data_IF_723509663799
#
_entry.id   IF_723509663799
#
_cell.length_a   1.000
_cell.length_b   1.000
_cell.length_c   1.000
_cell.angle_alpha   90.00
_cell.angle_beta   90.00
_cell.angle_gamma   90.00
#
_symmetry.space_group_name_H-M   'P 1'
#
loop_
_entity.id
_entity.type
_entity.pdbx_description
1 polymer ?
#
# COMPACT_ATOMS: atom_id res chain seq x y z
N UNK A 1 0.14 -5.38 15.37
CA UNK A 1 -1.28 -5.15 14.34
C UNK A 1 -1.09 -5.15 13.10
N UNK A 2 -2.34 -5.17 12.32
CA UNK A 2 -2.03 -5.07 10.86
C UNK A 2 -2.20 -3.97 10.29
N UNK A 3 -1.28 -3.43 9.58
CA UNK A 3 -1.51 -1.69 8.54
C UNK A 3 -1.28 -2.62 7.13
N UNK A 4 -2.03 -1.80 6.31
CA UNK A 4 -2.34 -1.40 5.02
C UNK A 4 -1.02 -0.69 4.77
N UNK A 5 -0.08 -1.62 3.67
CA UNK A 5 0.99 -1.20 3.24
C UNK A 5 0.58 -0.29 1.43
N UNK A 6 0.48 1.00 1.57
CA UNK A 6 0.51 1.41 0.37
C UNK A 6 1.79 1.79 -1.05
N UNK A 7 1.97 2.05 -1.94
CA UNK A 7 2.79 1.89 -3.04
C UNK A 7 3.95 2.62 -2.55
N UNK A 8 3.45 4.21 -1.92
CA UNK A 8 4.58 5.09 -2.08
C UNK A 8 5.86 4.70 -0.88
N UNK A 9 4.41 3.87 0.31
CA UNK A 9 5.36 3.41 1.36
C UNK A 9 6.47 2.57 1.12
N UNK A 10 6.20 1.78 0.12
CA UNK A 10 6.75 0.38 -0.62
C UNK A 10 8.02 1.42 -1.31
N UNK A 11 7.97 2.86 -2.09
CA UNK A 11 8.71 3.01 -3.07
C UNK A 11 9.52 3.68 -1.97
N UNK A 12 9.21 4.58 -1.25
CA UNK A 12 10.17 5.26 0.25
C UNK A 12 10.96 4.01 0.57
N UNK A 13 10.56 3.07 0.97
CA UNK A 13 11.62 2.27 2.05
C UNK A 13 12.64 1.61 0.46
N UNK A 14 12.53 1.57 -0.39
CA UNK A 14 13.24 0.60 -1.49
C UNK A 14 14.35 1.72 -2.24
N UNK A 15 14.20 2.88 -2.19
CA UNK A 15 14.92 3.98 -2.80
C UNK A 15 15.49 5.14 -1.85
N UNK A 16 16.81 4.84 -1.48
CA UNK A 16 17.37 6.11 -0.73
C UNK A 16 17.13 7.73 -0.88
N UNK A 17 17.21 7.61 -2.04
CA UNK A 17 16.68 9.56 -2.84
C UNK A 17 15.18 9.60 -2.31
N UNK A 18 14.53 9.10 -2.27
CA UNK A 18 12.89 9.25 -1.48
C UNK A 18 12.75 10.53 -0.79
N UNK A 19 12.16 11.07 -0.78
CA UNK A 19 12.19 12.24 0.59
C UNK A 19 11.61 11.42 1.74
N UNK A 20 10.95 10.76 1.75
CA UNK A 20 9.80 10.05 2.61
C UNK A 20 11.17 8.76 3.43
N UNK A 21 12.43 8.58 2.85
CA UNK A 21 12.79 7.45 3.09
C UNK A 21 13.45 6.88 4.21
N UNK A 22 13.95 8.61 5.01
CA UNK A 22 14.26 7.78 6.46
C UNK A 22 13.19 8.06 7.55
N UNK A 23 12.18 8.41 7.36
CA UNK A 23 11.06 8.33 8.18
C UNK A 23 9.92 7.22 7.76
N UNK A 24 9.74 6.90 6.23
CA UNK A 24 9.59 4.92 5.82
C UNK A 24 10.16 4.40 6.73
N UNK A 25 11.67 4.34 6.78
CA UNK A 25 12.43 3.47 7.94
C UNK A 25 12.08 3.72 9.07
N UNK A 26 11.91 4.35 9.79
CA UNK A 26 11.69 4.73 11.29
C UNK A 26 10.30 3.75 11.31
N UNK A 27 9.39 4.43 10.67
CA UNK A 27 7.77 3.91 10.88
C UNK A 27 8.05 2.11 10.90
N UNK A 28 8.95 1.61 9.83
CA UNK A 28 9.08 0.72 9.75
C UNK A 28 9.12 -0.35 10.56
N UNK A 29 10.87 0.10 10.90
CA UNK A 29 11.53 -0.13 12.29
C UNK A 29 10.60 -0.27 13.64
N UNK A 30 9.70 0.78 13.80
CA UNK A 30 8.60 0.44 14.87
C UNK A 30 7.66 -0.27 14.96
N UNK A 31 7.37 -0.39 13.81
CA UNK A 31 6.17 -1.17 13.20
C UNK A 31 6.71 -2.63 13.53
N UNK A 32 7.66 -3.09 12.86
CA UNK A 32 8.21 -4.65 13.32
C UNK A 32 8.59 -4.39 14.59
N UNK A 33 9.25 -3.93 15.21
CA UNK A 33 9.82 -3.91 16.64
C UNK A 33 8.32 -4.06 17.70
N UNK A 34 6.69 -3.91 17.41
CA UNK A 34 6.13 -4.09 17.99
C UNK A 34 5.27 -5.11 17.27
N UNK A 35 5.80 -6.06 16.70
CA UNK A 35 5.66 -7.37 16.30
C UNK A 35 3.78 -7.03 15.31
N UNK A 36 4.16 -5.84 14.08
CA UNK A 36 3.10 -5.57 13.40
C UNK A 36 3.63 -6.49 11.92
N UNK A 37 2.30 -6.61 11.20
CA UNK A 37 2.53 -7.04 9.56
C UNK A 37 1.84 -6.49 9.12
N UNK A 38 1.61 -6.27 7.85
CA UNK A 38 1.08 -5.84 6.90
C UNK A 38 0.10 -6.72 5.93
N UNK A 39 -0.92 -5.79 5.22
CA UNK A 39 -2.03 -6.48 4.14
C UNK A 39 -1.49 -5.05 3.20
N UNK A 40 -2.20 -5.59 1.93
CA UNK A 40 -2.01 -4.66 0.68
C UNK A 40 -2.96 -5.80 -0.11
N UNK A 41 -2.60 -5.14 -1.85
CA UNK A 41 -3.32 -5.64 -2.92
C UNK A 41 -2.09 -6.28 -4.08
N UNK A 42 -2.99 -6.88 -5.08
CA UNK A 42 -1.83 -7.25 -6.45
C UNK A 42 -1.98 -5.82 -6.96
N UNK A 43 -2.78 -4.82 -6.85
CA UNK A 43 -2.92 -3.86 -7.67
C UNK A 43 -1.47 -2.77 -6.85
N UNK A 44 -1.40 -2.46 -5.71
CA UNK A 44 -0.17 -2.04 -5.04
C UNK A 44 1.04 -3.02 -5.75
N UNK A 45 1.22 -3.96 -5.40
CA UNK A 45 2.54 -4.39 -5.95
C UNK A 45 2.55 -4.23 -7.51
N UNK A 46 1.54 -4.53 -8.06
CA UNK A 46 1.72 -4.08 -9.38
C UNK A 46 2.16 -2.44 -10.00
N UNK A 47 1.69 -1.33 -9.11
CA UNK A 47 1.88 -0.20 -9.11
C UNK A 47 3.72 -0.20 -8.98
N UNK A 48 4.06 -0.64 -7.54
CA UNK A 48 5.24 -1.08 -7.01
C UNK A 48 6.14 -1.18 -8.57
N UNK A 49 5.79 -2.64 -8.40
CA UNK A 49 7.02 -2.92 -9.91
C UNK A 49 7.47 -2.42 -11.11
N UNK A 50 6.19 -1.17 -11.18
CA UNK A 50 6.15 -0.55 -12.23
C UNK A 50 6.62 0.60 -12.04
N UNK A 51 7.18 1.11 -10.76
CA UNK A 51 7.82 2.00 -10.34
C UNK A 51 9.37 1.71 -10.41
N UNK A 52 9.63 0.68 -10.07
CA UNK A 52 10.87 -0.01 -9.82
C UNK A 52 11.35 -0.22 -11.39
N UNK A 53 10.77 -0.73 -12.12
CA UNK A 53 10.81 -1.17 -13.78
C UNK A 53 11.89 0.36 -14.18
N UNK A 54 10.54 1.63 -14.07
CA UNK A 54 11.29 2.67 -14.38
C UNK A 54 12.62 3.41 -13.90
N UNK A 55 12.46 2.89 -12.60
CA UNK A 55 13.59 3.35 -11.68
C UNK A 55 15.06 2.87 -12.05
N UNK A 56 14.93 1.41 -12.12
CA UNK A 56 16.32 0.83 -11.37
C UNK A 56 16.17 -0.33 -12.37
N UNK A 57 15.48 -0.74 -13.50
CA UNK A 57 15.30 -1.61 -14.41
C UNK A 57 14.86 -3.38 -14.65
N UNK A 58 14.72 -3.84 -15.46
CA UNK A 58 14.21 -5.17 -14.84
C UNK A 58 14.29 -5.96 -13.81
N UNK A 59 16.05 -6.28 -14.08
CA UNK A 59 16.65 -6.82 -13.20
C UNK A 59 16.34 -6.84 -11.26
N UNK A 60 16.61 -5.35 -11.12
CA UNK A 60 16.36 -5.03 -9.87
C UNK A 60 14.51 -4.71 -9.66
N UNK A 61 14.06 -4.26 -10.43
CA UNK A 61 12.41 -4.40 -10.10
C UNK A 61 12.15 -5.52 -9.79
N UNK A 62 12.64 -6.79 -10.71
CA UNK A 62 12.21 -8.43 -10.34
C UNK A 62 12.41 -9.02 -9.01
N UNK A 63 13.72 -8.66 -8.35
CA UNK A 63 14.45 -9.05 -7.26
C UNK A 63 13.82 -8.13 -5.89
N UNK A 64 13.34 -6.93 -6.27
CA UNK A 64 12.68 -6.27 -5.39
C UNK A 64 11.19 -7.16 -5.17
N UNK A 65 10.49 -7.13 -6.08
CA UNK A 65 8.87 -7.99 -6.03
C UNK A 65 9.58 -8.83 -5.83
N UNK A 66 10.28 -9.67 -5.71
CA UNK A 66 10.63 -11.30 -4.98
C UNK A 66 10.61 -11.74 -4.27
N UNK A 67 11.30 -10.45 -3.33
CA UNK A 67 11.44 -9.91 -1.87
C UNK A 67 10.05 -9.83 -1.57
N UNK A 68 9.21 -9.03 -1.71
CA UNK A 68 8.14 -8.60 -1.04
C UNK A 68 7.02 -10.21 -1.36
N UNK A 69 7.31 -10.75 -2.36
CA UNK A 69 6.26 -12.08 -2.54
C UNK A 69 7.11 -13.06 -1.08
N UNK A 70 8.05 -13.26 -1.30
CA UNK A 70 8.69 -13.87 -0.06
C UNK A 70 8.51 -13.25 1.46
N UNK A 71 7.84 -12.24 1.64
CA UNK A 71 8.30 -11.68 2.84
C UNK A 71 7.07 -12.32 3.66
N UNK A 72 7.07 -13.10 4.57
CA UNK A 72 5.96 -13.85 5.78
C UNK A 72 5.14 -12.77 6.09
N UNK A 73 5.38 -11.43 6.44
CA UNK A 73 4.78 -10.18 7.41
C UNK A 73 4.19 -9.50 6.73
N UNK A 74 3.92 -9.76 4.86
CA UNK A 74 3.04 -9.18 4.26
C UNK A 74 2.16 -10.72 3.91
N UNK A 75 0.59 -9.89 3.36
CA UNK A 75 -0.51 -10.64 3.07
C UNK A 75 -0.80 -9.90 1.79
N UNK A 76 -0.61 -10.48 0.75
CA UNK A 76 -1.42 -9.69 -0.59
C UNK A 76 -2.70 -10.59 -1.15
N UNK A 77 -3.35 -9.54 -1.23
CA UNK A 77 -5.49 -9.80 -1.45
C UNK A 77 -5.11 -10.20 -3.07
N UNK A 78 -6.02 -10.45 -4.08
CA UNK A 78 -5.70 -10.54 -5.06
C UNK A 78 -6.79 -9.66 -5.54
N UNK A 79 -6.80 -8.75 -6.71
CA UNK A 79 -7.53 -7.94 -7.50
C UNK A 79 -8.70 -8.69 -7.99
N UNK A 80 -9.80 -9.76 -7.41
CA UNK A 80 -11.02 -9.90 -8.24
C UNK A 80 -11.81 -8.78 -8.59
N UNK A 81 -12.83 -9.29 -10.09
CA UNK A 81 -13.76 -8.41 -10.15
C UNK A 81 -14.59 -8.19 -9.26
N UNK A 82 -14.78 -8.59 -8.66
CA UNK A 82 -16.03 -8.96 -7.13
C UNK A 82 -15.27 -7.59 -6.24
N UNK A 83 -13.98 -7.44 -5.64
CA UNK A 83 -13.71 -6.75 -4.92
C UNK A 83 -13.11 -5.49 -5.67
N UNK A 84 -13.17 -5.42 -7.39
CA UNK A 84 -12.81 -3.84 -7.76
C UNK A 84 -14.15 -3.40 -8.62
N UNK A 85 -15.35 -3.99 -8.21
CA UNK A 85 -16.84 -3.75 -8.17
C UNK A 85 -17.37 -3.00 -6.93
N UNK A 86 -16.92 -3.78 -5.57
CA UNK A 86 -17.41 -3.16 -4.32
C UNK A 86 -16.36 -1.61 -4.29
N UNK A 87 -14.76 -1.77 -4.35
CA UNK A 87 -14.48 -0.82 -4.43
C UNK A 87 -14.85 0.47 -5.07
N UNK A 88 -15.28 0.17 -6.14
CA UNK A 88 -15.82 1.39 -7.08
C UNK A 88 -17.01 2.01 -6.60
N UNK A 89 -18.26 1.17 -6.06
CA UNK A 89 -19.27 1.58 -5.83
C UNK A 89 -19.08 2.34 -4.35
N UNK A 90 -18.14 1.88 -3.87
CA UNK A 90 -18.42 2.12 -2.28
C UNK A 90 -17.76 3.47 -1.81
N UNK A 91 -16.50 3.41 -2.95
CA UNK A 91 -15.68 4.82 -2.69
C UNK A 91 -15.43 5.33 -3.59
N UNK A 92 -15.41 4.97 -5.29
CA UNK A 92 -15.31 6.47 -6.15
C UNK A 92 -16.93 6.87 -6.28
N UNK A 93 -17.97 5.74 -6.16
CA UNK A 93 -19.13 6.60 -6.36
C UNK A 93 -19.22 7.50 -5.40
N UNK A 94 -19.22 6.94 -3.77
CA UNK A 94 -19.32 7.69 -2.68
C UNK A 94 -18.52 8.94 -2.42
N UNK A 95 -17.42 9.01 -2.84
CA UNK A 95 -16.32 9.99 -3.02
C UNK A 95 -16.18 10.80 -4.14
N UNK A 96 -17.19 11.39 -4.78
CA UNK A 96 -17.10 11.34 -6.31
C UNK A 96 -16.62 12.74 -6.61
N UNK A 97 -16.44 13.56 -5.91
CA UNK A 97 -15.47 14.49 -5.57
C UNK A 97 -14.00 14.78 -5.24
N UNK A 98 -13.66 12.85 -4.94
CA UNK A 98 -11.99 13.18 -4.98
C UNK A 98 -11.60 12.51 -5.79
N UNK A 99 -9.91 12.67 -6.31
CA UNK A 99 -9.55 11.99 -7.28
C UNK A 99 -8.53 10.94 -6.56
N UNK A 100 -9.52 9.95 -6.31
CA UNK A 100 -9.33 9.06 -5.78
C UNK A 100 -9.09 7.39 -7.49
N UNK A 101 -8.22 6.80 -7.21
CA UNK A 101 -7.55 5.99 -7.86
C UNK A 101 -8.22 4.82 -8.02
N UNK A 102 -8.71 3.95 -8.80
CA UNK A 102 -8.96 2.34 -8.24
C UNK A 102 -7.94 1.65 -7.50
N UNK A 103 -6.66 1.97 -7.66
CA UNK A 103 -5.87 1.64 -6.37
C UNK A 103 -6.37 2.06 -5.16
N UNK A 104 -6.03 3.26 -4.65
CA UNK A 104 -7.01 4.31 -3.60
C UNK A 104 -8.64 3.32 -3.12
N UNK A 105 -9.24 3.30 -4.16
CA UNK A 105 -10.13 2.49 -3.98
C UNK A 105 -10.35 1.26 -3.13
N UNK A 106 -9.75 -0.02 -3.79
CA UNK A 106 -9.70 -1.38 -3.62
C UNK A 106 -8.45 -1.38 -2.06
N UNK A 107 -7.54 -0.34 -1.78
CA UNK A 107 -6.88 -0.27 -0.91
C UNK A 107 -8.17 0.19 0.49
N UNK A 108 -9.19 1.11 0.25
CA UNK A 108 -9.79 1.18 1.33
C UNK A 108 -10.90 0.35 1.60
N UNK A 109 -11.38 -0.29 1.08
CA UNK A 109 -12.42 -1.38 0.84
C UNK A 109 -11.68 -2.47 1.63
N UNK A 110 -10.39 -3.27 1.20
CA UNK A 110 -9.75 -4.10 2.16
C UNK A 110 -9.32 -3.75 3.40
N UNK A 111 -8.71 -2.22 3.46
CA UNK A 111 -8.68 -1.79 5.26
C UNK A 111 -10.41 -2.12 5.64
N UNK A 112 -11.50 -1.75 5.34
CA UNK A 112 -12.96 -1.67 5.69
C UNK A 112 -13.46 -3.17 6.00
N UNK A 113 -13.18 -3.71 4.87
CA UNK A 113 -13.76 -5.38 5.32
C UNK A 113 -12.48 -5.97 6.45
N UNK A 114 -11.56 -5.68 6.23
CA UNK A 114 -10.71 -6.49 7.12
C UNK A 114 -10.45 -5.79 9.00
N UNK A 115 -10.79 -4.74 8.80
CA UNK A 115 -11.13 -3.97 10.00
C UNK A 115 -9.90 -3.59 10.52
N UNK A 116 -8.82 -3.06 9.35
CA UNK A 116 -7.29 -2.33 9.17
C UNK A 116 -7.69 -0.72 9.40
N UNK A 117 -7.51 -0.36 10.57
CA UNK A 117 -7.82 1.36 10.76
C UNK A 117 -6.24 1.74 10.42
N UNK A 118 -5.26 1.34 10.38
CA UNK A 118 -3.74 2.48 10.03
C UNK A 118 -3.26 1.65 8.63
N UNK A 119 -2.79 2.99 7.99
CA UNK A 119 -2.42 2.26 6.37
C UNK A 119 -0.56 2.95 6.78
N UNK A 120 0.17 2.50 6.35
CA UNK A 120 1.70 2.59 6.05
C UNK A 120 1.27 3.21 4.84
N UNK A 121 1.13 4.75 4.76
CA UNK A 121 1.38 5.38 3.56
C UNK A 121 1.42 7.17 3.63
N UNK A 122 2.03 7.75 2.52
CA UNK A 122 1.97 8.92 3.00
C UNK A 122 1.36 9.84 1.95
N UNK A 123 0.19 9.47 1.70
CA UNK A 123 -0.94 9.86 0.44
C UNK A 123 -1.91 10.51 1.47
N UNK A 124 -2.15 11.46 1.65
CA UNK A 124 -3.54 12.18 2.42
C UNK A 124 -4.99 11.48 2.03
N UNK A 125 -5.32 10.57 0.85
CA UNK A 125 -6.33 9.87 0.66
C UNK A 125 -6.95 9.24 1.55
N UNK A 126 -5.64 8.30 2.08
CA UNK A 126 -5.67 7.64 3.24
C UNK A 126 -7.06 7.91 4.34
N UNK A 127 -6.40 9.77 4.72
CA UNK A 127 -7.29 10.23 5.75
C UNK A 127 -8.30 10.88 5.08
N UNK A 128 -8.56 11.00 4.12
CA UNK A 128 -10.24 12.08 3.63
C UNK A 128 -10.89 10.38 3.80
N UNK A 129 -10.59 9.08 3.14
CA UNK A 129 -11.07 7.83 3.14
C UNK A 129 -11.60 7.67 4.57
N UNK A 130 -10.80 8.01 5.83
CA UNK A 130 -11.34 7.84 7.35
C UNK A 130 -10.49 7.31 8.00
N UNK A 131 -9.37 6.78 7.41
CA UNK A 131 -8.09 6.18 7.83
C UNK A 131 -7.27 6.83 8.37
N UNK A 132 -6.63 6.32 9.54
CA UNK A 132 -5.23 6.84 9.83
C UNK A 132 -3.95 6.33 9.58
N UNK A 133 -2.94 6.89 9.41
CA UNK A 133 -1.57 6.63 9.14
C UNK A 133 -0.97 6.19 9.90
N UNK A 134 0.19 5.79 9.82
CA UNK A 134 1.55 4.87 10.56
C UNK A 134 1.73 6.17 10.71
N UNK A 135 3.01 6.45 12.07
CA UNK A 135 3.31 7.94 12.64
C UNK A 135 4.95 6.77 13.17
#
# INVERSE_FOLDING_TARGET
MVAFVDTGALIALSRPSDQYHARAKEIARRHKAAGGRYTSSALVLAEFHTHMLYLLGPAAARAKLGALLRDSTHEWHPATPDLLRMASERWLSRFADQRFSLTDAVSFELMSTESISHAFAFDRHFETAGFSLLA
#
